data_IF_864617745707
#
_entry.id   IF_864617745707
#
_cell.length_a   1.000
_cell.length_b   1.000
_cell.length_c   1.000
_cell.angle_alpha   90.00
_cell.angle_beta   90.00
_cell.angle_gamma   90.00
#
_symmetry.space_group_name_H-M   'P 1'
#
loop_
_entity.id
_entity.type
_entity.pdbx_description
1 polymer ?
#
# COMPACT_ATOMS: atom_id res chain seq x y z
N UNK A 1 17.30 62.65 -21.06
CA UNK A 1 17.87 60.93 -21.12
C UNK A 1 17.70 60.60 -19.49
N UNK A 2 16.37 59.52 -19.54
CA UNK A 2 16.31 59.03 -17.88
C UNK A 2 16.46 57.86 -17.47
N UNK A 3 16.68 57.51 -16.62
CA UNK A 3 17.82 56.25 -16.63
C UNK A 3 16.29 55.16 -15.65
N UNK A 4 16.09 54.28 -16.19
CA UNK A 4 15.07 53.10 -16.06
C UNK A 4 15.58 52.17 -15.19
N UNK A 5 14.76 52.99 -13.78
CA UNK A 5 14.23 51.95 -12.54
C UNK A 5 14.02 50.61 -12.93
N UNK A 6 14.41 49.88 -13.12
CA UNK A 6 14.10 48.44 -12.94
C UNK A 6 13.16 47.75 -11.65
N UNK A 7 12.51 48.32 -11.39
CA UNK A 7 11.48 47.91 -10.36
C UNK A 7 11.42 46.31 -10.24
N UNK A 8 12.28 45.50 -9.81
CA UNK A 8 11.97 44.11 -9.27
C UNK A 8 10.78 43.88 -8.84
N UNK A 9 9.62 43.49 -8.63
CA UNK A 9 8.51 43.15 -8.08
C UNK A 9 9.25 41.97 -6.98
N UNK A 10 8.68 42.74 -5.36
CA UNK A 10 9.06 41.91 -4.15
C UNK A 10 8.50 40.74 -4.37
N UNK A 11 9.29 39.70 -4.75
CA UNK A 11 8.57 38.54 -4.83
C UNK A 11 8.08 37.74 -3.05
N UNK A 12 6.94 37.93 -3.11
CA UNK A 12 7.20 37.71 -1.34
C UNK A 12 7.43 36.70 -1.11
N UNK A 13 8.65 35.87 -0.61
CA UNK A 13 9.01 35.15 0.27
C UNK A 13 8.09 33.92 1.14
N UNK A 14 7.09 34.04 1.16
CA UNK A 14 6.53 33.39 2.15
C UNK A 14 5.70 32.05 2.37
N UNK A 15 5.41 31.43 0.94
CA UNK A 15 5.18 29.97 0.30
C UNK A 15 5.35 29.06 0.23
N UNK A 16 7.10 29.26 -0.58
CA UNK A 16 7.55 28.13 -0.91
C UNK A 16 7.53 27.00 0.03
N UNK A 17 7.82 27.13 1.49
CA UNK A 17 8.22 25.84 2.84
C UNK A 17 6.62 24.89 2.88
N UNK A 18 5.73 25.67 2.80
CA UNK A 18 4.63 24.85 3.20
C UNK A 18 4.33 23.84 1.24
N UNK A 19 4.39 24.36 0.17
CA UNK A 19 4.08 23.68 -0.82
C UNK A 19 5.52 22.63 -1.33
N UNK A 20 6.36 22.58 -0.92
CA UNK A 20 7.73 21.74 -0.89
C UNK A 20 7.24 20.89 0.48
N UNK A 21 6.83 21.08 1.52
CA UNK A 21 6.42 19.80 2.52
C UNK A 21 5.61 19.21 1.87
N UNK A 22 4.30 19.42 1.57
CA UNK A 22 2.86 19.32 0.77
C UNK A 22 3.66 18.19 -0.39
N UNK A 23 4.36 18.47 -1.14
CA UNK A 23 4.49 17.95 -2.25
C UNK A 23 5.61 17.04 -1.89
N UNK A 24 6.48 16.94 -0.98
CA UNK A 24 7.33 15.33 -0.45
C UNK A 24 6.58 14.50 0.25
N UNK A 25 5.36 15.24 0.97
CA UNK A 25 4.02 13.96 1.47
C UNK A 25 3.40 13.29 0.55
N UNK A 26 2.54 14.24 -0.76
CA UNK A 26 2.57 13.58 -1.85
C UNK A 26 3.05 12.62 -2.85
N UNK A 27 4.67 12.66 -2.43
CA UNK A 27 5.90 11.88 -3.70
C UNK A 27 6.20 10.49 -2.54
N UNK A 28 5.87 10.76 -1.42
CA UNK A 28 6.00 9.57 -0.63
C UNK A 28 4.88 8.75 -0.64
N UNK A 29 3.47 9.32 -0.65
CA UNK A 29 2.30 8.65 -1.00
C UNK A 29 1.78 8.14 -1.99
N UNK A 30 2.23 8.64 -2.79
CA UNK A 30 1.99 7.92 -4.48
C UNK A 30 2.64 6.72 -4.00
N UNK A 31 3.77 7.01 -3.50
CA UNK A 31 4.92 5.43 -3.82
C UNK A 31 4.21 4.47 -2.87
N UNK A 32 4.03 4.99 -2.05
CA UNK A 32 2.99 3.68 -1.18
C UNK A 32 1.69 3.08 -1.57
N UNK A 33 0.72 3.76 -2.06
CA UNK A 33 -0.05 3.65 -2.93
C UNK A 33 -0.42 2.95 -3.92
N UNK A 34 0.77 3.52 -4.36
CA UNK A 34 0.97 2.54 -5.59
C UNK A 34 1.37 0.67 -5.54
N UNK A 35 2.27 0.98 -4.24
CA UNK A 35 2.87 -0.80 -4.42
C UNK A 35 1.23 -1.45 -3.23
N UNK A 36 0.62 -0.96 -2.78
CA UNK A 36 -0.65 -1.11 -2.35
C UNK A 36 -1.60 -1.85 -3.35
N UNK A 37 -1.40 -1.75 -4.90
CA UNK A 37 -2.21 -2.31 -5.62
C UNK A 37 -2.11 -3.95 -5.45
N UNK A 38 -0.85 -4.01 -5.11
CA UNK A 38 0.24 -5.48 -5.30
C UNK A 38 -0.27 -6.11 -4.08
N UNK A 39 0.38 -5.45 -2.76
CA UNK A 39 0.49 -6.15 -1.53
C UNK A 39 0.03 -5.08 -0.52
N UNK A 40 0.39 -5.59 0.84
CA UNK A 40 0.86 -4.73 2.04
C UNK A 40 1.78 -4.87 2.84
N UNK A 41 2.05 -4.15 3.96
CA UNK A 41 3.47 -4.94 4.86
C UNK A 41 2.55 -5.20 5.80
N UNK A 42 2.87 -6.08 6.67
CA UNK A 42 1.80 -6.70 8.11
C UNK A 42 3.04 -5.69 9.53
N UNK A 43 3.82 -5.26 8.50
CA UNK A 43 4.10 -4.50 10.07
C UNK A 43 3.70 -2.82 10.02
N UNK A 44 3.42 -2.18 8.97
CA UNK A 44 2.90 -0.58 8.85
C UNK A 44 2.37 -1.00 7.29
N UNK A 45 1.20 -0.28 7.25
CA UNK A 45 0.10 -0.24 5.79
C UNK A 45 0.83 0.88 5.02
N UNK A 46 1.66 1.80 5.59
CA UNK A 46 2.23 3.30 5.02
C UNK A 46 3.82 2.63 4.03
N UNK A 47 4.08 1.86 4.75
CA UNK A 47 5.65 1.46 4.26
C UNK A 47 5.18 0.75 2.76
N UNK A 48 6.47 1.81 1.85
CA UNK A 48 6.54 1.26 0.33
C UNK A 48 6.96 -0.36 0.54
N UNK A 49 7.31 -1.08 -0.31
CA UNK A 49 7.32 -1.84 -0.69
C UNK A 49 8.67 -2.47 -0.43
N UNK A 50 9.71 -1.58 -0.90
CA UNK A 50 11.31 -1.22 -0.44
C UNK A 50 11.89 -1.00 0.59
N UNK A 51 10.55 -0.18 1.76
CA UNK A 51 10.92 -0.07 2.71
C UNK A 51 10.66 -1.09 3.73
N UNK A 52 9.61 -1.69 3.72
CA UNK A 52 9.07 -3.14 4.07
C UNK A 52 10.58 -4.12 4.20
N UNK A 53 11.08 -4.46 2.80
CA UNK A 53 11.92 -5.11 2.56
C UNK A 53 13.38 -4.71 3.19
N UNK A 54 14.07 -3.55 3.88
CA UNK A 54 15.13 -3.47 3.71
C UNK A 54 15.20 -3.79 4.91
N UNK A 55 14.37 -3.95 6.31
CA UNK A 55 14.83 -4.76 7.30
C UNK A 55 14.73 -6.26 7.38
N UNK A 56 14.80 -6.79 5.89
CA UNK A 56 14.95 -8.55 5.42
C UNK A 56 16.37 -9.20 5.93
N UNK A 57 16.42 -9.90 6.44
CA UNK A 57 18.14 -10.21 7.23
C UNK A 57 18.39 -11.36 5.89
N UNK A 58 17.56 -11.42 4.62
CA UNK A 58 18.09 -12.61 3.80
C UNK A 58 18.57 -11.99 2.48
N UNK A 59 19.80 -11.42 2.44
CA UNK A 59 20.06 -10.49 1.29
C UNK A 59 20.68 -11.44 0.44
N UNK A 60 19.60 -12.67 -0.45
CA UNK A 60 20.19 -13.29 -1.95
C UNK A 60 19.34 -12.46 -2.79
N UNK A 61 20.06 -12.46 -3.34
CA UNK A 61 20.03 -11.26 -5.03
C UNK A 61 18.55 -11.89 -5.53
N UNK A 62 17.89 -12.99 -5.60
CA UNK A 62 17.07 -13.96 -6.36
C UNK A 62 15.49 -13.23 -5.01
N UNK A 63 15.43 -13.05 -3.94
CA UNK A 63 14.81 -12.96 -2.89
C UNK A 63 14.62 -11.39 -2.40
N UNK A 64 14.97 -10.62 -2.59
CA UNK A 64 15.06 -9.32 -2.38
C UNK A 64 13.79 -8.51 -2.36
N UNK A 65 13.15 -9.35 -3.52
CA UNK A 65 11.76 -8.89 -3.70
C UNK A 65 10.78 -9.19 -3.58
N UNK A 66 10.98 -10.48 -2.26
CA UNK A 66 10.35 -11.61 -1.70
C UNK A 66 10.45 -11.58 -0.32
N UNK A 67 10.11 -10.66 0.43
CA UNK A 67 10.02 -10.05 2.10
C UNK A 67 9.06 -10.98 2.20
N UNK A 68 9.00 -12.19 3.65
CA UNK A 68 7.84 -12.61 4.61
C UNK A 68 7.33 -11.33 5.09
N UNK A 69 7.28 -10.25 4.91
CA UNK A 69 6.21 -9.38 5.45
C UNK A 69 5.66 -8.79 4.83
N UNK A 70 5.82 -8.83 3.23
CA UNK A 70 4.98 -8.56 2.32
C UNK A 70 3.94 -9.25 1.27
N UNK A 71 2.58 -9.41 1.93
CA UNK A 71 1.33 -10.07 1.54
C UNK A 71 0.71 -9.57 0.44
N UNK A 72 0.48 -10.32 0.10
CA UNK A 72 -0.46 -9.72 -2.01
C UNK A 72 -1.94 -9.96 -1.16
N UNK A 73 -2.80 -9.29 -1.94
CA UNK A 73 -3.94 -9.18 -1.68
C UNK A 73 -4.65 -10.51 -1.97
N UNK A 74 -3.81 -11.22 -2.87
CA UNK A 74 -4.48 -12.80 -3.68
C UNK A 74 -4.41 -13.37 -2.26
N UNK A 75 -2.81 -13.39 -1.52
CA UNK A 75 -2.71 -14.25 -0.17
C UNK A 75 -4.05 -14.13 0.72
N UNK A 76 -3.85 -12.98 1.15
CA UNK A 76 -4.74 -12.38 2.16
C UNK A 76 -6.65 -12.59 1.50
N UNK A 77 -7.08 -12.70 0.64
CA UNK A 77 -8.12 -12.86 0.33
C UNK A 77 -8.48 -14.52 0.23
N UNK A 78 -7.61 -15.26 0.02
CA UNK A 78 -7.35 -16.65 -0.01
C UNK A 78 -7.79 -17.36 1.16
N UNK A 79 -7.41 -16.54 2.18
CA UNK A 79 -7.78 -17.17 3.82
C UNK A 79 -8.90 -16.81 4.00
N UNK A 80 -9.49 -15.61 3.95
CA UNK A 80 -10.93 -15.42 3.85
C UNK A 80 -11.91 -16.30 2.66
N UNK A 81 -11.65 -16.56 1.96
CA UNK A 81 -12.40 -16.94 0.42
C UNK A 81 -12.39 -18.75 1.01
N UNK A 82 -10.70 -19.31 1.18
CA UNK A 82 -11.11 -20.94 1.98
C UNK A 82 -12.31 -21.10 3.32
N UNK A 83 -12.65 -19.88 3.83
CA UNK A 83 -13.08 -20.12 5.58
C UNK A 83 -14.74 -20.19 4.70
N UNK A 84 -14.94 -19.08 3.98
CA UNK A 84 -16.70 -18.68 3.50
C UNK A 84 -16.85 -19.74 2.67
N UNK A 85 -16.35 -20.11 1.66
CA UNK A 85 -16.89 -21.87 1.08
C UNK A 85 -16.62 -22.56 1.56
N UNK A 86 -15.87 -22.79 2.79
CA UNK A 86 -16.16 -24.36 3.68
C UNK A 86 -17.05 -24.01 4.78
N UNK A 87 -17.66 -23.29 5.10
CA UNK A 87 -19.18 -22.64 5.95
C UNK A 87 -20.10 -22.95 4.49
N UNK A 88 -20.13 -22.65 3.83
CA UNK A 88 -21.14 -22.64 2.80
C UNK A 88 -21.28 -23.99 2.38
N UNK A 89 -20.12 -25.13 2.14
CA UNK A 89 -20.11 -26.37 1.65
C UNK A 89 -20.63 -27.41 2.91
N UNK A 90 -19.96 -26.75 4.00
CA UNK A 90 -20.31 -27.72 5.62
C UNK A 90 -22.15 -27.32 5.51
N UNK A 91 -22.54 -26.32 5.02
CA UNK A 91 -24.27 -25.85 5.16
C UNK A 91 -24.73 -26.70 4.69
N UNK A 92 -24.27 -26.77 3.18
CA UNK A 92 -25.17 -27.26 2.05
C UNK A 92 -25.18 -29.02 2.59
N UNK A 93 -24.32 -29.78 3.34
CA UNK A 93 -23.84 -30.79 3.85
C UNK A 93 -25.07 -30.91 4.82
N UNK A 94 -25.41 -30.52 5.51
CA UNK A 94 -25.99 -30.49 6.60
C UNK A 94 -27.75 -30.25 6.00
N UNK A 95 -27.98 -29.13 5.22
CA UNK A 95 -29.29 -29.12 3.92
C UNK A 95 -29.45 -30.82 3.55
N UNK A 96 -28.74 -31.41 2.52
CA UNK A 96 -28.85 -32.48 2.15
C UNK A 96 -29.05 -33.90 3.28
N UNK A 97 -28.68 -33.73 4.37
CA UNK A 97 -28.82 -34.54 5.31
C UNK A 97 -29.87 -34.35 5.87
N UNK A 98 -30.13 -33.10 6.18
CA UNK A 98 -31.94 -33.28 6.57
C UNK A 98 -32.94 -33.58 5.52
N UNK A 99 -32.76 -33.39 4.69
CA UNK A 99 -33.66 -33.96 3.40
C UNK A 99 -33.62 -35.37 3.25
N UNK A 100 -32.25 -35.87 3.74
CA UNK A 100 -32.70 -37.63 3.69
C UNK A 100 -33.03 -38.36 5.08
N UNK A 101 -33.32 -37.00 6.20
CA UNK A 101 -33.89 -37.80 7.08
C UNK A 101 -35.44 -37.26 7.43
N UNK A 102 -35.82 -37.18 6.03
CA UNK A 102 -37.82 -36.61 5.80
C UNK A 102 -38.37 -37.76 4.77
#
# INVERSE_FOLDING_TARGET
MGGHASDRPSVRRTSFSLVGTLAGVIDLAVDWMTDLKEGVCLSAFWYSHEQCCWTSNETTFDNRDKCPQWQTWSELMTGHTQASISFSLAESENVIRGLSNF
#
